data_IF_162422718180
#
_entry.id   IF_162422718180
#
_cell.length_a   1.000
_cell.length_b   1.000
_cell.length_c   1.000
_cell.angle_alpha   90.00
_cell.angle_beta   90.00
_cell.angle_gamma   90.00
#
_symmetry.space_group_name_H-M   'P 1'
#
loop_
_entity.id
_entity.type
_entity.pdbx_description
1 polymer ?
#
# COMPACT_ATOMS: atom_id res chain seq x y z
N UNK A 1 22.33 -33.48 -8.29
CA UNK A 1 22.71 -32.10 -8.33
C UNK A 1 21.88 -31.57 -7.80
N UNK A 2 20.23 -31.28 -7.75
CA UNK A 2 19.70 -30.37 -7.24
C UNK A 2 19.39 -30.75 -5.32
N UNK A 3 19.63 -31.82 -5.27
CA UNK A 3 19.83 -31.89 -3.71
C UNK A 3 20.77 -31.41 -3.00
N UNK A 4 21.73 -31.65 -4.31
CA UNK A 4 23.48 -31.03 -3.56
C UNK A 4 23.08 -29.40 -3.39
N UNK A 5 22.96 -29.09 -4.50
CA UNK A 5 22.54 -27.32 -3.96
C UNK A 5 21.77 -27.28 -3.07
N UNK A 6 20.20 -27.86 -3.03
CA UNK A 6 19.87 -27.35 -1.65
C UNK A 6 20.63 -27.54 -0.25
N UNK A 7 21.19 -28.59 0.02
CA UNK A 7 22.04 -29.22 0.75
C UNK A 7 22.90 -28.08 1.18
N UNK A 8 23.47 -27.17 0.21
CA UNK A 8 25.02 -25.61 -0.26
C UNK A 8 24.11 -24.82 0.03
N UNK A 9 22.53 -24.40 -0.30
CA UNK A 9 21.68 -23.67 -0.07
C UNK A 9 21.66 -23.59 1.59
N UNK A 10 21.08 -24.45 2.40
CA UNK A 10 20.60 -24.58 3.26
C UNK A 10 21.61 -24.31 4.73
N UNK A 11 23.52 -25.00 4.15
CA UNK A 11 24.15 -25.27 5.64
C UNK A 11 25.24 -24.54 4.89
N UNK A 12 25.92 -24.21 3.69
CA UNK A 12 26.80 -23.83 3.10
C UNK A 12 27.22 -22.09 3.46
N UNK A 13 28.45 -21.77 3.61
CA UNK A 13 28.93 -20.61 3.69
C UNK A 13 27.95 -19.47 3.19
N UNK A 14 27.96 -18.13 3.51
CA UNK A 14 27.65 -16.95 2.60
C UNK A 14 27.81 -17.32 0.89
N UNK A 15 29.44 -17.16 0.41
CA UNK A 15 29.76 -17.38 -1.22
C UNK A 15 29.19 -18.34 -1.31
N UNK A 16 29.28 -19.47 -1.18
CA UNK A 16 29.06 -21.15 -1.33
C UNK A 16 27.85 -20.80 -1.74
N UNK A 17 27.15 -20.55 -0.67
CA UNK A 17 25.05 -20.17 -0.92
C UNK A 17 24.72 -19.14 -2.29
N UNK A 18 25.64 -18.14 -2.25
CA UNK A 18 25.71 -17.46 -3.42
C UNK A 18 25.58 -17.93 -4.44
N UNK A 19 26.71 -18.37 -4.52
CA UNK A 19 26.81 -19.45 -6.07
C UNK A 19 25.81 -20.33 -6.18
N UNK A 20 25.85 -21.09 -5.27
CA UNK A 20 24.47 -22.46 -5.18
C UNK A 20 22.96 -21.50 -5.61
N UNK A 21 22.62 -20.70 -5.54
CA UNK A 21 21.33 -19.61 -5.42
C UNK A 21 21.84 -19.38 -7.21
N UNK A 22 22.73 -18.46 -7.11
CA UNK A 22 23.12 -18.42 -8.89
C UNK A 22 22.84 -19.67 -10.38
N UNK A 23 23.46 -20.85 -9.68
CA UNK A 23 23.16 -22.32 -10.25
C UNK A 23 21.90 -22.06 -9.95
N UNK A 24 20.71 -22.14 -9.64
CA UNK A 24 19.56 -22.54 -9.36
C UNK A 24 18.98 -22.04 -10.32
N UNK A 25 19.14 -20.56 -10.16
CA UNK A 25 18.69 -19.88 -10.96
C UNK A 25 19.14 -20.03 -12.67
N UNK A 26 20.19 -19.98 -12.65
CA UNK A 26 20.85 -20.46 -13.98
C UNK A 26 20.12 -21.96 -14.56
N UNK A 27 19.94 -22.49 -13.69
CA UNK A 27 18.96 -23.95 -14.21
C UNK A 27 17.83 -23.29 -14.14
N UNK A 28 17.08 -22.42 -13.89
CA UNK A 28 15.71 -22.39 -13.84
C UNK A 28 15.52 -21.88 -15.76
N UNK A 29 16.19 -20.77 -15.65
CA UNK A 29 16.63 -20.27 -17.27
C UNK A 29 16.60 -21.11 -18.34
N UNK A 30 17.44 -22.00 -17.67
CA UNK A 30 18.28 -23.24 -19.13
C UNK A 30 17.32 -24.17 -18.97
N UNK A 31 16.51 -24.89 -18.11
CA UNK A 31 16.01 -26.16 -17.61
C UNK A 31 14.82 -26.43 -16.68
N UNK A 32 13.76 -24.87 -17.71
CA UNK A 32 12.79 -25.01 -16.33
C UNK A 32 11.65 -25.94 -17.00
N UNK A 33 11.62 -27.08 -17.52
CA UNK A 33 10.38 -28.25 -17.47
C UNK A 33 11.20 -29.26 -16.78
N UNK A 34 12.48 -29.14 -16.67
CA UNK A 34 12.98 -30.32 -15.69
C UNK A 34 12.83 -30.06 -14.16
N UNK A 35 13.04 -28.59 -14.14
CA UNK A 35 12.84 -27.87 -12.96
C UNK A 35 12.03 -27.69 -12.23
N UNK A 36 10.87 -27.97 -12.98
CA UNK A 36 9.43 -27.49 -12.10
C UNK A 36 9.19 -28.88 -11.39
N UNK A 37 9.39 -30.26 -11.76
CA UNK A 37 9.06 -31.21 -11.02
C UNK A 37 9.83 -31.15 -9.58
N UNK A 38 10.70 -29.80 -9.46
CA UNK A 38 11.63 -29.96 -7.87
C UNK A 38 11.03 -28.71 -7.52
N UNK A 39 10.45 -27.69 -8.21
CA UNK A 39 9.93 -26.83 -7.44
C UNK A 39 9.40 -26.76 -6.00
N UNK A 40 8.63 -27.65 -5.90
CA UNK A 40 7.79 -28.25 -4.48
C UNK A 40 8.95 -28.29 -3.00
N UNK A 41 9.91 -28.77 -4.07
CA UNK A 41 11.39 -29.53 -2.90
C UNK A 41 11.91 -28.49 -2.49
N UNK A 42 12.02 -27.68 -3.31
CA UNK A 42 13.09 -26.19 -3.08
C UNK A 42 12.36 -25.22 -2.37
N UNK A 43 10.85 -25.01 -2.54
CA UNK A 43 10.03 -23.95 -2.47
C UNK A 43 10.49 -23.23 -0.98
N UNK A 44 10.20 -24.34 0.42
CA UNK A 44 10.55 -24.43 1.78
C UNK A 44 12.28 -23.53 1.95
N UNK A 45 13.33 -24.18 1.31
CA UNK A 45 14.67 -23.69 1.26
C UNK A 45 14.67 -22.43 0.66
N UNK A 46 14.22 -22.40 -0.49
CA UNK A 46 13.82 -20.60 -1.01
C UNK A 46 13.56 -19.74 -0.28
N UNK A 47 12.32 -19.65 0.30
CA UNK A 47 11.68 -19.03 1.49
C UNK A 47 12.50 -18.77 2.42
N UNK A 48 13.09 -19.68 2.86
CA UNK A 48 14.20 -19.27 3.95
C UNK A 48 15.24 -18.28 4.08
N UNK A 49 16.17 -18.00 2.97
CA UNK A 49 16.41 -17.44 2.34
C UNK A 49 16.13 -16.16 2.25
N UNK A 50 15.00 -15.45 1.81
CA UNK A 50 14.44 -14.42 2.35
C UNK A 50 14.87 -13.77 3.86
N UNK A 51 15.13 -14.29 4.57
CA UNK A 51 15.56 -14.51 6.01
C UNK A 51 17.32 -13.92 6.19
N UNK A 52 17.66 -14.00 5.09
CA UNK A 52 19.22 -14.38 5.18
C UNK A 52 20.24 -12.83 4.99
N UNK A 53 20.67 -12.57 6.13
CA UNK A 53 21.57 -11.43 6.11
C UNK A 53 22.21 -10.98 4.69
N UNK A 54 22.19 -11.63 3.59
CA UNK A 54 23.13 -10.95 2.58
C UNK A 54 21.81 -11.17 1.46
N UNK A 55 21.73 -9.55 1.12
CA UNK A 55 20.82 -8.62 0.37
C UNK A 55 20.78 -9.46 -0.99
N UNK A 56 22.54 -9.77 -1.24
CA UNK A 56 22.35 -10.82 -3.00
C UNK A 56 22.08 -11.95 -2.60
N UNK A 57 22.00 -12.75 -1.56
CA UNK A 57 20.90 -13.51 -1.85
C UNK A 57 19.81 -14.02 -2.08
N UNK A 58 19.33 -12.74 -0.69
CA UNK A 58 17.64 -12.40 -0.86
C UNK A 58 17.42 -12.30 -2.48
N UNK A 59 18.32 -11.35 -3.59
CA UNK A 59 17.98 -10.99 -4.52
C UNK A 59 18.00 -11.73 -5.43
N UNK A 60 18.92 -13.32 -5.81
CA UNK A 60 18.92 -14.07 -6.40
C UNK A 60 17.70 -15.26 -6.07
N UNK A 61 16.81 -15.17 -4.75
CA UNK A 61 15.99 -16.23 -4.74
C UNK A 61 14.88 -15.03 -5.09
N UNK A 62 14.38 -13.76 -5.34
CA UNK A 62 13.46 -13.14 -5.53
C UNK A 62 13.14 -13.07 -7.27
N UNK A 63 14.62 -13.05 -7.81
CA UNK A 63 14.73 -13.62 -9.13
C UNK A 63 14.49 -15.14 -9.84
N UNK A 64 14.43 -15.77 -8.82
CA UNK A 64 14.22 -17.32 -8.82
C UNK A 64 12.97 -17.41 -8.83
N UNK A 65 11.67 -16.87 -7.83
CA UNK A 65 10.57 -16.75 -7.87
C UNK A 65 10.08 -15.95 -9.02
N UNK A 66 10.21 -14.72 -9.24
CA UNK A 66 10.01 -14.02 -10.94
C UNK A 66 10.29 -14.75 -11.82
N UNK A 67 10.97 -15.89 -12.29
CA UNK A 67 11.08 -16.68 -13.20
C UNK A 67 9.83 -17.85 -13.07
N UNK A 68 10.39 -18.34 -12.09
CA UNK A 68 9.03 -18.90 -11.93
C UNK A 68 7.61 -18.82 -11.98
N UNK A 69 7.20 -17.64 -11.59
CA UNK A 69 5.71 -16.87 -11.76
C UNK A 69 5.77 -16.70 -12.95
N UNK A 70 6.43 -16.00 -14.20
CA UNK A 70 6.59 -15.80 -15.34
C UNK A 70 7.03 -17.18 -16.72
N UNK A 71 7.78 -18.18 -15.88
CA UNK A 71 7.42 -19.17 -16.79
C UNK A 71 6.44 -19.40 -17.43
N UNK A 72 5.47 -19.63 -16.80
CA UNK A 72 3.69 -20.55 -17.28
C UNK A 72 3.24 -20.15 -18.02
N UNK A 73 3.79 -18.42 -18.91
CA UNK A 73 3.10 -17.58 -19.91
C UNK A 73 2.69 -18.51 -20.80
N UNK A 74 3.33 -19.62 -21.66
CA UNK A 74 3.32 -20.45 -23.05
C UNK A 74 2.21 -21.37 -22.96
N UNK A 75 1.63 -21.91 -22.20
CA UNK A 75 0.50 -22.68 -22.04
C UNK A 75 -0.45 -21.96 -21.96
N UNK A 76 -1.58 -22.11 -22.73
CA UNK A 76 -3.40 -21.88 -22.78
C UNK A 76 -3.94 -22.10 -22.20
N UNK A 77 -3.47 -22.60 -20.84
CA UNK A 77 -4.07 -22.92 -19.81
C UNK A 77 -4.20 -22.02 -18.62
N UNK A 78 -4.90 -22.13 -17.69
CA UNK A 78 -5.45 -20.66 -17.03
C UNK A 78 -5.00 -20.35 -15.79
N UNK A 79 -3.70 -21.33 -15.83
CA UNK A 79 -2.61 -21.72 -14.94
C UNK A 79 -1.82 -20.08 -14.31
N UNK A 80 -1.51 -19.47 -15.03
CA UNK A 80 -0.44 -18.37 -14.70
C UNK A 80 -0.69 -17.79 -13.32
N UNK A 81 -1.93 -17.67 -12.79
CA UNK A 81 -2.33 -17.51 -11.46
C UNK A 81 -2.09 -18.90 -9.89
N UNK A 82 -1.66 -19.64 -10.14
CA UNK A 82 -1.08 -20.79 -9.13
C UNK A 82 0.35 -20.58 -8.58
N UNK A 83 1.27 -20.60 -9.07
CA UNK A 83 2.60 -20.20 -8.48
C UNK A 83 2.60 -19.08 -8.00
N UNK A 84 2.63 -17.66 -8.74
CA UNK A 84 2.88 -16.34 -8.38
C UNK A 84 1.89 -16.06 -7.42
N UNK A 85 0.69 -16.74 -6.92
CA UNK A 85 -0.61 -16.29 -5.95
C UNK A 85 -0.12 -17.07 -4.95
N UNK A 86 0.51 -18.38 -5.20
CA UNK A 86 1.15 -19.60 -4.10
C UNK A 86 2.39 -18.75 -3.55
N UNK A 87 3.03 -18.54 -4.58
CA UNK A 87 4.10 -17.27 -3.93
C UNK A 87 3.93 -16.03 -2.84
N UNK A 88 2.72 -15.11 -3.56
CA UNK A 88 2.44 -14.28 -2.60
C UNK A 88 1.90 -14.78 -1.52
N UNK A 89 0.95 -15.34 -1.22
CA UNK A 89 0.39 -16.34 0.03
C UNK A 89 1.57 -16.60 1.07
N UNK A 90 2.51 -17.49 0.24
CA UNK A 90 3.70 -17.79 1.33
C UNK A 90 4.49 -17.42 1.91
N UNK A 91 4.49 -15.67 0.94
CA UNK A 91 5.27 -14.63 1.16
C UNK A 91 4.54 -13.83 2.44
N UNK A 92 2.95 -13.88 2.20
CA UNK A 92 2.34 -13.06 3.27
C UNK A 92 2.15 -13.88 4.42
N UNK A 93 2.01 -15.14 4.42
CA UNK A 93 2.49 -16.38 5.53
C UNK A 93 3.51 -15.86 6.66
N UNK A 94 4.52 -15.66 5.94
CA UNK A 94 6.11 -15.53 6.49
C UNK A 94 6.19 -13.99 6.72
N UNK A 95 5.62 -13.47 6.63
CA UNK A 95 5.59 -11.77 7.26
C UNK A 95 4.64 -11.80 8.24
N UNK A 96 3.46 -13.00 8.34
CA UNK A 96 3.01 -12.42 9.66
C UNK A 96 3.55 -13.37 10.61
N UNK A 97 4.50 -14.42 10.31
CA UNK A 97 4.51 -15.07 11.25
C UNK A 97 6.13 -14.83 11.68
N UNK A 98 6.79 -14.04 10.80
CA UNK A 98 7.95 -13.85 11.47
C UNK A 98 8.28 -11.91 11.05
N UNK A 99 7.67 -10.69 12.29
CA UNK A 99 7.56 -10.09 12.45
C UNK A 99 8.50 -9.16 11.67
N UNK A 100 9.83 -9.44 12.57
CA UNK A 100 11.30 -8.81 12.58
C UNK A 100 11.68 -8.66 10.63
N UNK A 101 11.81 -9.90 10.14
CA UNK A 101 11.44 -10.00 8.77
C UNK A 101 10.79 -8.75 8.27
N UNK A 102 9.24 -8.86 8.38
CA UNK A 102 8.52 -7.67 8.03
C UNK A 102 8.95 -6.45 8.06
N UNK A 103 9.56 -6.03 9.08
CA UNK A 103 10.06 -4.65 9.34
C UNK A 103 11.32 -4.27 8.94
N UNK A 104 12.23 -5.34 9.07
CA UNK A 104 13.54 -5.04 8.14
C UNK A 104 13.73 -5.18 6.46
N UNK A 105 12.90 -6.51 6.20
CA UNK A 105 13.15 -6.70 4.54
C UNK A 105 12.06 -6.26 3.93
N UNK A 106 10.67 -6.23 4.30
CA UNK A 106 9.64 -6.13 3.97
C UNK A 106 9.79 -5.12 2.66
N UNK A 107 10.26 -3.80 3.07
CA UNK A 107 10.19 -2.78 1.91
C UNK A 107 11.20 -3.43 0.89
N UNK A 108 12.36 -3.91 1.07
CA UNK A 108 13.45 -4.19 0.01
C UNK A 108 12.38 -5.59 -0.65
N UNK A 109 12.15 -6.25 0.07
CA UNK A 109 11.57 -7.56 -1.17
C UNK A 109 10.36 -6.98 -2.07
N UNK A 110 9.27 -6.40 -1.73
CA UNK A 110 8.36 -5.52 -2.25
C UNK A 110 8.90 -4.83 -3.38
N UNK A 111 9.85 -3.91 -3.08
CA UNK A 111 10.60 -2.92 -4.07
C UNK A 111 11.24 -4.08 -5.26
N UNK A 112 11.88 -4.94 -4.91
CA UNK A 112 12.40 -5.95 -5.57
C UNK A 112 11.83 -6.85 -6.76
N UNK A 113 10.49 -7.13 -6.08
CA UNK A 113 9.24 -7.80 -6.65
C UNK A 113 8.45 -6.82 -7.62
N UNK A 114 8.95 -5.83 -7.37
CA UNK A 114 8.19 -4.39 -8.58
C UNK A 114 9.27 -4.28 -9.41
N UNK A 115 10.38 -4.41 -9.69
CA UNK A 115 11.39 -4.56 -10.13
C UNK A 115 11.62 -5.20 -10.89
N UNK A 116 10.70 -6.99 -10.65
CA UNK A 116 11.14 -7.81 -11.37
C UNK A 116 9.65 -8.54 -12.06
N UNK A 117 8.79 -8.15 -11.35
CA UNK A 117 6.92 -8.12 -11.87
C UNK A 117 6.79 -7.30 -12.33
N UNK A 118 5.10 -7.58 -12.84
CA UNK A 118 4.46 -6.12 -12.99
C UNK A 118 4.19 -5.64 -11.45
N UNK A 119 4.12 -4.30 -11.33
CA UNK A 119 3.83 -3.54 -9.98
C UNK A 119 2.49 -3.98 -9.89
N UNK A 120 1.56 -3.56 -11.27
CA UNK A 120 -0.03 -3.90 -10.53
C UNK A 120 -0.50 -5.00 -10.39
N UNK A 121 0.21 -6.10 -11.06
CA UNK A 121 -0.33 -7.56 -10.49
C UNK A 121 0.40 -7.88 -9.27
N UNK A 122 1.78 -7.32 -8.89
CA UNK A 122 2.25 -7.70 -7.38
C UNK A 122 0.99 -6.52 -6.64
N UNK A 123 0.26 -5.66 -6.95
CA UNK A 123 -0.40 -4.77 -5.80
C UNK A 123 -1.61 -5.20 -5.85
N UNK A 124 -2.27 -5.36 -6.83
CA UNK A 124 -3.85 -6.25 -7.03
C UNK A 124 -3.82 -7.59 -5.90
N UNK A 125 -2.66 -8.63 -5.88
CA UNK A 125 -2.76 -9.49 -5.54
C UNK A 125 -2.50 -9.90 -4.22
N UNK A 126 -1.64 -8.72 -3.45
CA UNK A 126 -1.08 -8.28 -2.26
C UNK A 126 -2.73 -7.93 -1.79
N UNK A 127 -3.28 -7.33 -2.38
CA UNK A 127 -4.77 -6.84 -2.08
C UNK A 127 -5.82 -7.60 -1.86
N UNK A 128 -5.54 -8.69 -2.87
CA UNK A 128 -6.92 -9.58 -3.05
C UNK A 128 -6.30 -10.57 -2.04
N UNK A 129 -5.11 -11.22 -1.48
CA UNK A 129 -4.30 -11.61 -0.29
C UNK A 129 -5.31 -11.20 1.01
N UNK A 130 -4.81 -9.72 1.51
CA UNK A 130 -5.09 -8.92 2.25
C UNK A 130 -5.98 -8.64 2.86
N UNK A 131 -7.45 -8.60 2.33
CA UNK A 131 -8.58 -8.31 1.98
C UNK A 131 -9.22 -9.29 3.13
N UNK A 132 -8.78 -10.56 2.82
CA UNK A 132 -9.16 -11.74 3.28
C UNK A 132 -8.39 -12.15 4.94
N UNK A 133 -7.59 -11.07 5.11
CA UNK A 133 -6.47 -11.22 6.37
C UNK A 133 -7.12 -11.14 7.32
N UNK A 134 -6.96 -12.20 8.81
CA UNK A 134 -7.78 -12.06 9.85
C UNK A 134 -7.14 -11.22 10.76
N UNK A 135 -5.62 -11.25 10.49
CA UNK A 135 -4.65 -10.58 11.58
C UNK A 135 -5.28 -8.91 11.23
N UNK A 136 -5.95 -7.87 11.84
CA UNK A 136 -6.42 -6.68 11.30
C UNK A 136 -4.98 -5.97 11.57
N UNK A 137 -4.16 -6.06 12.64
CA UNK A 137 -2.67 -5.59 12.99
C UNK A 137 -1.77 -5.45 11.76
N UNK A 138 -1.42 -6.92 11.87
CA UNK A 138 -0.68 -7.17 10.51
C UNK A 138 -1.09 -6.44 8.86
N UNK A 139 -2.56 -6.22 8.60
CA UNK A 139 -2.73 -5.77 7.21
C UNK A 139 -2.40 -4.44 7.38
N UNK A 140 -2.85 -3.72 8.78
CA UNK A 140 -2.09 -2.49 9.29
C UNK A 140 -1.01 -2.28 8.76
N UNK A 141 -0.07 -3.27 9.12
CA UNK A 141 1.38 -2.87 9.37
C UNK A 141 1.67 -3.12 7.34
N UNK A 142 1.16 -4.20 6.84
CA UNK A 142 1.40 -4.27 5.56
C UNK A 142 1.12 -3.43 4.68
N UNK A 143 -0.25 -2.88 4.93
CA UNK A 143 -0.70 -1.53 4.06
C UNK A 143 0.20 -0.26 4.49
N UNK A 144 0.91 0.05 5.06
CA UNK A 144 1.32 0.80 5.98
C UNK A 144 2.84 0.86 4.84
N UNK A 145 3.60 -0.13 4.69
CA UNK A 145 5.04 -0.34 3.80
C UNK A 145 4.44 0.04 2.53
N UNK A 146 3.46 -0.52 2.08
CA UNK A 146 2.80 -0.87 0.67
C UNK A 146 2.50 0.44 0.57
N UNK A 147 2.22 1.13 0.83
CA UNK A 147 1.53 2.71 0.59
C UNK A 147 3.02 3.77 0.93
N UNK A 148 3.89 3.33 1.69
CA UNK A 148 4.93 4.13 1.30
C UNK A 148 6.00 3.89 0.18
N UNK A 149 6.00 2.51 -0.36
CA UNK A 149 6.98 1.92 -0.94
C UNK A 149 5.66 2.53 -2.06
N UNK A 150 4.70 2.62 -2.33
CA UNK A 150 3.64 3.17 -3.81
C UNK A 150 4.04 4.69 -3.90
N UNK A 151 4.26 5.62 -2.72
CA UNK A 151 4.35 6.90 -2.81
C UNK A 151 5.96 7.24 -3.25
N UNK A 152 6.92 6.49 -2.30
CA UNK A 152 8.16 7.24 -2.36
C UNK A 152 8.86 6.61 -3.54
N UNK A 153 8.64 5.41 -4.21
CA UNK A 153 9.69 4.18 -4.50
C UNK A 153 9.68 4.70 -5.75
N UNK A 154 10.51 4.64 -6.94
CA UNK A 154 10.81 5.09 -8.35
C UNK A 154 10.08 4.34 -10.03
N UNK A 155 10.52 2.83 -9.12
CA UNK A 155 9.68 2.10 -9.80
C UNK A 155 7.93 1.90 -10.17
N UNK A 156 7.86 2.58 -9.06
CA UNK A 156 5.97 2.48 -9.18
C UNK A 156 5.61 3.93 -10.09
N UNK A 157 6.56 4.70 -10.69
CA UNK A 157 6.13 5.65 -11.61
C UNK A 157 4.96 5.08 -11.94
N UNK A 158 5.10 4.43 -13.12
CA UNK A 158 3.54 4.07 -14.15
C UNK A 158 2.22 3.74 -13.30
N UNK A 159 2.71 3.18 -12.45
CA UNK A 159 1.41 2.51 -11.35
C UNK A 159 1.02 3.83 -11.03
N UNK A 160 1.59 4.78 -10.02
CA UNK A 160 1.17 6.20 -9.67
C UNK A 160 0.59 7.17 -10.76
N UNK A 161 0.89 6.92 -11.83
CA UNK A 161 0.40 7.67 -12.93
C UNK A 161 -1.24 7.33 -13.39
N UNK A 162 -1.51 6.06 -13.42
CA UNK A 162 -2.57 4.90 -13.68
C UNK A 162 -3.05 5.39 -12.91
N UNK A 163 -2.92 5.92 -11.01
CA UNK A 163 -3.66 5.70 -9.87
C UNK A 163 -4.15 7.09 -9.91
N UNK A 164 -3.17 7.91 -10.25
CA UNK A 164 -3.25 9.44 -10.25
C UNK A 164 -4.75 9.67 -11.26
N UNK A 165 -4.81 9.11 -12.29
CA UNK A 165 -5.24 9.53 -13.58
C UNK A 165 -6.73 8.88 -13.76
N UNK A 166 -7.26 7.62 -13.18
CA UNK A 166 -8.11 7.13 -13.45
C UNK A 166 -8.62 6.70 -14.64
N UNK A 167 -7.85 6.77 -15.95
CA UNK A 167 -8.90 6.60 -17.37
C UNK A 167 -9.66 6.03 -17.76
N UNK A 168 -8.84 4.63 -17.08
CA UNK A 168 -9.36 3.34 -17.71
C UNK A 168 -10.36 1.98 -16.39
N UNK A 169 -11.08 1.47 -16.55
CA UNK A 169 -11.50 0.55 -16.36
C UNK A 169 -10.67 -0.22 -15.17
N UNK A 170 -9.62 -0.60 -15.67
CA UNK A 170 -8.74 -1.60 -15.30
C UNK A 170 -8.11 -0.58 -13.79
N UNK A 171 -7.64 0.42 -14.23
CA UNK A 171 -7.02 1.62 -13.09
C UNK A 171 -7.72 1.99 -12.17
N UNK A 172 -9.57 2.20 -12.37
CA UNK A 172 -10.87 1.98 -11.68
C UNK A 172 -10.69 1.05 -10.28
N UNK A 173 -10.82 -0.52 -11.04
CA UNK A 173 -10.55 -1.59 -10.53
C UNK A 173 -9.58 -1.70 -9.37
N UNK A 174 -8.21 -1.31 -9.98
CA UNK A 174 -7.09 -1.22 -9.33
C UNK A 174 -6.83 -0.35 -7.98
N UNK A 175 -7.81 0.85 -8.29
CA UNK A 175 -8.04 1.86 -7.07
C UNK A 175 -9.02 1.18 -6.23
N UNK A 176 -10.22 0.42 -6.67
CA UNK A 176 -10.93 -0.08 -5.46
C UNK A 176 -10.49 -1.01 -4.58
N UNK A 177 -9.76 -1.71 -5.30
CA UNK A 177 -9.06 -3.15 -4.88
C UNK A 177 -8.33 -2.74 -4.11
N UNK A 178 -7.32 -1.66 -4.20
CA UNK A 178 -6.67 -1.21 -3.14
C UNK A 178 -6.91 0.09 -2.12
N UNK A 179 -8.38 0.24 -2.32
CA UNK A 179 -8.82 1.11 -1.33
C UNK A 179 -8.93 0.21 -0.08
N UNK A 180 -9.93 -0.99 -0.82
CA UNK A 180 -10.74 -1.78 0.00
C UNK A 180 -9.56 -2.40 1.39
N UNK A 181 -8.33 -2.78 0.85
CA UNK A 181 -7.16 -3.33 2.20
C UNK A 181 -6.33 -1.95 3.00
N UNK A 182 -6.55 -0.70 1.76
CA UNK A 182 -6.27 0.45 2.23
C UNK A 182 -6.94 1.53 3.66
N UNK A 183 -8.20 0.05 3.79
CA UNK A 183 -8.91 0.76 4.93
C UNK A 183 -8.32 0.33 6.19
N UNK A 184 -7.54 -0.75 5.87
CA UNK A 184 -7.00 -1.33 7.26
C UNK A 184 -6.32 -0.21 7.84
N UNK A 185 -5.79 0.62 7.51
CA UNK A 185 -4.78 2.30 7.37
C UNK A 185 -5.28 3.00 7.09
N UNK A 186 -6.52 4.15 7.86
CA UNK A 186 -6.95 5.33 7.27
C UNK A 186 -5.59 6.78 7.12
N UNK A 187 -4.56 6.49 7.42
CA UNK A 187 -3.81 7.53 6.91
C UNK A 187 -3.40 7.24 5.46
N UNK A 188 -2.74 5.77 5.23
CA UNK A 188 -2.79 5.62 4.03
C UNK A 188 -3.54 6.00 3.20
N UNK A 189 -4.59 5.31 3.68
CA UNK A 189 -6.19 5.38 2.69
C UNK A 189 -6.12 6.70 2.03
N UNK A 190 -6.01 8.32 3.11
CA UNK A 190 -6.39 9.61 2.91
C UNK A 190 -5.08 9.97 1.84
N UNK A 191 -4.07 9.31 1.69
CA UNK A 191 -2.90 9.43 1.30
C UNK A 191 -3.18 8.65 -0.41
N UNK A 192 -3.68 7.39 -0.63
CA UNK A 192 -4.24 7.17 -1.35
C UNK A 192 -5.14 7.99 -2.34
N UNK A 193 -6.43 8.57 -1.88
CA UNK A 193 -7.02 9.51 -2.35
C UNK A 193 -6.86 10.69 -2.49
N UNK A 194 -5.54 11.40 -1.66
CA UNK A 194 -4.63 12.39 -2.68
C UNK A 194 -4.15 11.80 -3.71
N UNK A 195 -3.79 10.76 -3.53
CA UNK A 195 -2.51 10.26 -5.11
C UNK A 195 -3.88 10.16 -6.04
N UNK A 196 -4.84 9.79 -6.15
CA UNK A 196 -5.86 9.89 -6.85
C UNK A 196 -6.59 10.90 -7.12
N UNK A 197 -6.45 12.17 -6.69
CA UNK A 197 -7.24 13.43 -6.73
C UNK A 197 -8.54 13.26 -6.93
N UNK A 198 -9.34 12.47 -5.28
CA UNK A 198 -10.37 12.30 -4.74
C UNK A 198 -10.52 13.23 -3.76
N UNK A 199 -10.40 14.57 -4.07
CA UNK A 199 -10.13 15.37 -2.79
C UNK A 199 -11.53 15.59 -1.77
N UNK A 200 -13.07 15.50 -2.23
CA UNK A 200 -14.37 15.48 -1.52
C UNK A 200 -14.24 14.29 -0.92
N UNK A 201 -13.94 13.03 -0.78
CA UNK A 201 -13.65 11.75 -0.20
C UNK A 201 -12.70 11.65 0.31
N UNK A 202 -11.45 12.14 0.17
CA UNK A 202 -10.51 12.15 1.48
C UNK A 202 -11.13 13.11 2.75
N UNK A 203 -11.81 14.48 2.42
CA UNK A 203 -12.51 15.10 3.23
C UNK A 203 -13.39 14.45 4.01
N UNK A 204 -14.47 13.79 3.82
CA UNK A 204 -14.90 13.02 4.45
C UNK A 204 -14.54 12.27 5.47
N UNK A 205 -13.43 11.42 4.63
CA UNK A 205 -12.25 10.21 5.08
C UNK A 205 -11.96 11.30 6.72
N UNK A 206 -11.21 12.32 6.09
CA UNK A 206 -10.41 12.83 7.78
C UNK A 206 -11.60 13.50 8.46
N UNK A 207 -13.01 13.85 8.28
CA UNK A 207 -13.77 13.85 9.20
C UNK A 207 -14.33 12.64 9.68
N UNK A 208 -14.26 11.92 9.45
CA UNK A 208 -14.33 10.60 10.15
C UNK A 208 -12.78 10.04 11.18
N UNK A 209 -11.98 10.59 11.23
CA UNK A 209 -11.11 10.73 12.12
C UNK A 209 -11.09 11.12 13.72
N UNK A 210 -12.13 11.68 13.52
CA UNK A 210 -12.57 12.64 14.95
C UNK A 210 -13.49 11.13 15.77
N UNK A 211 -13.70 10.16 15.79
CA UNK A 211 -13.99 9.27 15.74
C UNK A 211 -13.25 7.87 16.56
N UNK A 212 -11.88 8.04 16.05
CA UNK A 212 -10.87 7.23 15.96
C UNK A 212 -9.88 7.46 16.82
N UNK A 213 -9.48 6.39 18.17
CA UNK A 213 -8.72 6.90 18.70
C UNK A 213 -7.06 7.24 18.17
N UNK A 214 -6.61 8.66 19.29
CA UNK A 214 -6.02 9.19 18.45
C UNK A 214 -4.91 8.84 19.28
N UNK A 215 -3.84 8.13 18.48
CA UNK A 215 -2.36 7.02 18.98
C UNK A 215 -1.20 7.61 18.77
N UNK A 216 0.03 7.89 19.67
CA UNK A 216 1.25 7.73 19.20
C UNK A 216 1.57 7.71 17.35
N UNK A 217 1.45 6.39 17.25
CA UNK A 217 1.65 6.09 16.16
C UNK A 217 0.72 6.57 14.87
N UNK A 218 -0.56 6.35 15.43
CA UNK A 218 -1.39 7.44 14.07
C UNK A 218 -1.08 8.75 13.67
N UNK A 219 -0.44 9.85 14.89
CA UNK A 219 0.69 10.87 14.88
C UNK A 219 1.54 11.26 14.33
N UNK A 220 2.50 9.64 14.48
CA UNK A 220 3.30 9.46 13.30
C UNK A 220 3.20 9.51 12.17
N UNK A 221 2.25 8.83 12.03
CA UNK A 221 1.73 8.49 10.63
C UNK A 221 0.99 9.82 9.72
N UNK A 222 0.29 10.73 10.82
CA UNK A 222 -0.27 11.95 9.98
C UNK A 222 1.15 13.06 9.61
N UNK A 223 2.00 13.02 10.56
CA UNK A 223 3.58 13.71 10.23
C UNK A 223 4.15 13.21 8.93
N UNK A 224 4.19 11.73 9.04
CA UNK A 224 4.69 11.54 7.59
C UNK A 224 4.26 11.67 6.41
N UNK A 225 2.82 11.66 6.74
CA UNK A 225 2.07 12.43 5.14
C UNK A 225 2.03 13.45 5.06
N UNK A 226 2.24 14.63 6.09
CA UNK A 226 2.31 15.92 5.53
C UNK A 226 3.98 16.26 5.01
N UNK A 227 4.84 15.54 5.50
CA UNK A 227 6.63 15.50 5.03
C UNK A 227 6.01 15.37 3.96
N UNK A 228 5.82 14.00 3.25
CA UNK A 228 4.83 13.84 1.77
C UNK A 228 4.54 14.77 1.32
N UNK A 229 3.26 15.49 1.97
CA UNK A 229 2.79 16.62 1.12
C UNK A 229 3.74 17.46 0.27
N UNK A 230 4.98 18.13 1.28
CA UNK A 230 5.64 18.54 0.35
C UNK A 230 7.05 18.21 -0.67
N UNK A 231 6.90 16.81 -0.78
CA UNK A 231 7.83 15.48 -1.87
C UNK A 231 7.70 16.22 -2.96
N UNK A 232 8.52 16.02 -3.93
CA UNK A 232 8.00 15.98 -5.41
C UNK A 232 6.69 15.08 -5.55
N UNK A 233 6.26 14.04 -4.97
CA UNK A 233 5.57 13.12 -5.33
C UNK A 233 3.60 13.77 -5.51
N UNK A 234 4.07 14.69 -4.16
CA UNK A 234 2.49 15.76 -4.12
C UNK A 234 2.46 16.86 -5.01
N UNK A 235 3.53 17.19 -5.47
CA UNK A 235 3.96 18.56 -6.23
C UNK A 235 2.29 18.84 -6.95
N UNK A 236 1.80 18.56 -7.76
CA UNK A 236 0.72 18.57 -8.37
C UNK A 236 -0.58 18.98 -7.62
N UNK A 237 -0.48 18.53 -6.17
CA UNK A 237 -1.65 18.61 -5.25
C UNK A 237 -1.07 19.98 -4.63
N UNK A 238 -0.06 20.23 -4.03
CA UNK A 238 0.21 21.68 -3.85
C UNK A 238 -0.48 22.76 -4.65
N UNK A 239 0.03 22.44 -5.64
CA UNK A 239 0.12 23.78 -7.37
C UNK A 239 -2.12 23.83 -7.13
N UNK A 240 -2.89 22.58 -6.91
CA UNK A 240 -3.91 22.90 -6.75
C UNK A 240 -4.82 23.80 -5.64
N UNK A 241 -3.63 23.43 -4.76
CA UNK A 241 -4.13 25.10 -3.96
C UNK A 241 -4.41 26.13 -4.41
N UNK A 242 -3.57 26.30 -5.25
CA UNK A 242 -3.67 27.75 -6.68
C UNK A 242 -5.21 27.86 -6.68
N UNK A 243 -6.04 26.94 -7.08
CA UNK A 243 -7.62 27.20 -6.93
C UNK A 243 -8.61 26.70 -5.97
N UNK A 244 -8.47 28.15 -5.55
CA UNK A 244 -9.29 27.71 -3.78
C UNK A 244 -10.25 27.60 -4.80
N UNK A 245 -11.16 28.00 -5.63
CA UNK A 245 -13.00 27.83 -5.94
C UNK A 245 -12.96 25.80 -6.19
N UNK A 246 -12.06 25.50 -7.04
CA UNK A 246 -12.58 24.26 -7.36
C UNK A 246 -12.20 23.53 -6.63
N UNK A 247 -10.87 23.23 -5.36
CA UNK A 247 -10.65 22.77 -4.44
C UNK A 247 -10.53 23.01 -2.98
N UNK A 248 -11.71 23.73 -2.66
CA UNK A 248 -12.25 23.44 -0.89
C UNK A 248 -12.28 22.84 -0.36
N UNK A 249 -12.74 21.36 -1.32
CA UNK A 249 -12.78 19.93 0.06
C UNK A 249 -11.40 19.74 -0.13
N UNK A 250 -9.98 19.82 -0.57
CA UNK A 250 -8.72 19.21 -0.58
C UNK A 250 -8.20 20.54 0.56
N UNK A 251 -8.73 22.16 0.76
CA UNK A 251 -8.05 22.93 1.70
C UNK A 251 -8.75 22.22 3.08
N UNK A 252 -9.99 22.00 3.27
CA UNK A 252 -10.47 21.68 4.16
C UNK A 252 -9.87 20.38 4.76
N UNK A 253 -9.93 19.30 4.18
CA UNK A 253 -9.19 17.90 4.12
C UNK A 253 -8.00 18.43 5.65
N UNK A 254 -6.56 19.14 4.16
CA UNK A 254 -5.69 19.50 5.03
C UNK A 254 -5.57 20.52 6.17
N UNK A 255 -6.91 21.04 6.19
CA UNK A 255 -7.31 21.97 7.43
C UNK A 255 -7.54 20.81 8.69
N UNK A 256 -8.32 19.81 8.22
CA UNK A 256 -8.71 18.71 9.20
C UNK A 256 -7.38 18.13 9.74
N UNK A 257 -6.45 17.60 8.68
CA UNK A 257 -5.42 17.07 9.44
C UNK A 257 -4.63 17.85 10.24
N UNK A 258 -4.35 19.28 9.83
CA UNK A 258 -3.96 19.92 10.77
C UNK A 258 -4.51 19.89 11.93
N UNK A 259 -5.78 20.02 12.51
CA UNK A 259 -6.36 20.23 13.80
C UNK A 259 -6.17 19.24 14.56
N UNK A 260 -5.89 17.45 13.82
CA UNK A 260 -5.02 16.64 14.69
C UNK A 260 -4.34 16.13 14.89
N UNK A 261 -3.14 17.43 14.45
CA UNK A 261 -1.68 17.36 14.81
C UNK A 261 -1.49 17.95 16.26
N UNK A 262 -0.74 17.91 17.11
CA UNK A 262 -0.38 18.44 18.01
C UNK A 262 0.75 19.77 17.84
N UNK A 263 0.07 20.57 18.12
CA UNK A 263 0.73 22.07 18.08
C UNK A 263 2.23 22.26 18.20
N UNK A 264 3.14 21.55 18.51
CA UNK A 264 4.26 21.35 18.74
C UNK A 264 5.14 20.73 17.75
N UNK A 265 4.38 20.39 16.67
CA UNK A 265 5.68 19.15 15.97
C UNK A 265 5.49 19.91 14.73
N UNK A 266 6.98 19.29 14.00
CA UNK A 266 7.18 20.31 12.57
C UNK A 266 6.15 19.94 11.34
N UNK A 267 5.34 18.85 11.49
CA UNK A 267 4.76 18.76 10.56
C UNK A 267 3.36 19.72 10.98
N UNK A 268 2.66 20.17 12.15
CA UNK A 268 1.91 21.02 12.43
C UNK A 268 2.48 22.56 11.69
N UNK A 269 3.63 22.75 11.53
CA UNK A 269 4.44 24.11 11.32
C UNK A 269 4.25 24.04 9.41
N UNK A 270 5.10 22.54 8.85
CA UNK A 270 4.95 22.67 7.83
C UNK A 270 3.63 22.63 6.84
N UNK A 271 2.77 22.19 7.47
CA UNK A 271 0.98 22.12 7.03
C UNK A 271 0.72 23.99 6.75
N UNK A 272 0.89 23.88 8.00
CA UNK A 272 0.68 26.01 8.61
C UNK A 272 0.44 26.72 7.30
N UNK A 273 2.09 26.62 7.54
CA UNK A 273 2.95 27.68 6.15
C UNK A 273 2.22 27.57 4.85
N UNK A 274 2.12 25.91 4.95
CA UNK A 274 1.89 25.92 3.39
C UNK A 274 0.48 26.36 2.94
N UNK A 275 -0.53 26.59 3.94
CA UNK A 275 -2.04 26.51 3.91
C UNK A 275 -1.88 28.13 3.74
N UNK A 276 -0.96 28.91 5.20
CA UNK A 276 -0.90 30.47 4.59
C UNK A 276 -0.39 31.07 3.47
N UNK A 277 0.26 30.54 2.80
CA UNK A 277 0.56 30.51 1.30
C UNK A 277 -0.58 30.86 0.18
N UNK A 278 -1.75 30.16 1.12
CA UNK A 278 -3.27 29.87 -0.25
C UNK A 278 -3.76 31.51 -0.19
N UNK A 279 -4.10 31.79 -1.37
CA UNK A 279 -4.51 32.98 -1.35
C UNK A 279 -5.89 33.16 -0.52
N UNK A 280 -6.43 34.21 -0.22
CA UNK A 280 -7.83 34.39 0.57
C UNK A 280 -8.31 33.22 1.14
N UNK A 281 -7.15 32.67 1.80
CA UNK A 281 -7.90 31.71 3.11
C UNK A 281 -8.43 31.61 4.50
N UNK A 282 -9.12 32.64 4.69
CA UNK A 282 -9.58 33.16 5.56
C UNK A 282 -11.09 33.68 4.97
N UNK A 283 -10.88 34.59 4.20
CA UNK A 283 -11.93 35.51 3.52
C UNK A 283 -12.75 34.51 2.72
N UNK A 284 -12.66 33.69 1.99
CA UNK A 284 -13.75 32.68 1.58
C UNK A 284 -13.80 31.53 2.38
N UNK A 285 -13.42 31.05 3.43
CA UNK A 285 -13.64 30.01 4.40
C UNK A 285 -15.99 30.42 5.32
N UNK A 286 -15.59 32.11 5.37
CA UNK A 286 -16.57 32.74 6.24
C UNK A 286 -17.91 32.71 5.12
N UNK A 287 -17.53 32.71 3.93
CA UNK A 287 -18.54 32.74 2.45
C UNK A 287 -19.08 31.99 2.25
N UNK A 288 -18.82 30.38 2.48
CA UNK A 288 -19.35 29.04 1.88
C UNK A 288 -20.57 28.86 2.84
N UNK A 289 -21.08 29.18 3.73
CA UNK A 289 -21.49 28.61 5.16
C UNK A 289 -22.91 29.13 4.03
N UNK A 290 -22.80 30.24 3.43
CA UNK A 290 -24.22 30.75 2.60
C UNK A 290 -24.51 30.56 1.27
N UNK A 291 -23.57 29.88 0.83
CA UNK A 291 -23.68 29.37 -0.79
C UNK A 291 -23.75 27.66 -0.60
N UNK A 292 -23.59 27.14 0.22
CA UNK A 292 -23.75 25.50 0.49
C UNK A 292 -25.62 25.40 0.07
N UNK A 293 -26.31 25.98 0.58
CA UNK A 293 -28.03 25.79 0.59
C UNK A 293 -28.54 25.74 -1.25
N UNK A 294 -27.62 27.19 -1.97
CA UNK A 294 -28.31 27.05 -3.33
C UNK A 294 -27.25 26.48 -4.74
N UNK A 295 -26.46 25.53 -4.01
CA UNK A 295 -25.95 24.68 -5.43
C UNK A 295 -26.66 23.52 -5.85
N UNK A 296 -27.40 23.31 -4.66
CA UNK A 296 -28.14 21.56 -5.25
C UNK A 296 -28.71 21.13 -6.85
N UNK A 297 -28.62 22.58 -7.38
CA UNK A 297 -29.36 22.45 -8.52
C UNK A 297 -28.53 23.17 -9.65
N UNK A 298 -27.56 22.32 -10.79
CA UNK A 298 -26.79 22.80 -11.90
C UNK A 298 -25.70 22.71 -11.28
N UNK A 299 -25.10 21.97 -11.92
CA UNK A 299 -23.76 21.16 -12.54
C UNK A 299 -23.92 20.25 -13.89
N UNK A 300 -25.18 20.55 -14.76
CA UNK A 300 -24.68 19.73 -16.30
C UNK A 300 -23.82 20.40 -17.01
N UNK A 301 -22.69 19.64 -17.85
CA UNK A 301 -22.17 20.48 -18.98
C UNK A 301 -20.82 20.45 -18.12
N UNK A 302 -19.71 20.09 -19.01
CA UNK A 302 -19.48 19.25 -20.29
C UNK A 302 -17.89 18.69 -20.29
N UNK A 303 -18.10 17.48 -21.10
CA UNK A 303 -16.27 17.25 -20.91
C UNK A 303 -16.42 15.56 -21.20
N UNK A 304 -16.67 14.98 -22.94
CA UNK A 304 -16.39 14.12 -23.57
C UNK A 304 -14.93 13.12 -23.08
N UNK A 305 -14.69 12.69 -22.07
CA UNK A 305 -13.73 11.78 -21.34
C UNK A 305 -14.59 10.51 -20.73
N UNK A 306 -14.20 9.34 -21.11
CA UNK A 306 -14.92 8.17 -20.43
C UNK A 306 -13.64 8.11 -19.03
N UNK A 307 -14.63 8.85 -17.84
CA UNK A 307 -13.91 9.59 -16.77
C UNK A 307 -14.13 7.96 -16.16
N UNK A 308 -13.35 7.07 -16.02
CA UNK A 308 -13.85 5.99 -15.21
C UNK A 308 -14.07 6.01 -13.88
N UNK A 309 -13.68 7.21 -13.48
CA UNK A 309 -13.61 7.31 -12.03
C UNK A 309 -15.49 8.06 -11.32
N UNK A 310 -16.36 7.94 -12.56
CA UNK A 310 -17.69 8.34 -12.41
C UNK A 310 -18.07 6.68 -12.24
N UNK A 311 -17.76 5.63 -12.17
CA UNK A 311 -17.95 4.55 -12.09
C UNK A 311 -17.55 3.82 -10.12
N UNK A 312 -16.75 4.55 -9.94
CA UNK A 312 -16.44 4.29 -8.36
C UNK A 312 -17.58 4.90 -7.72
N UNK A 313 -18.18 3.70 -6.78
CA UNK A 313 -18.61 4.03 -5.46
C UNK A 313 -18.41 4.45 -4.48
N UNK A 314 -18.42 5.59 -4.39
CA UNK A 314 -17.48 6.09 -2.73
C UNK A 314 -18.42 5.85 -1.63
N UNK A 315 -19.53 5.89 -1.59
CA UNK A 315 -20.62 5.91 -0.46
C UNK A 315 -20.58 3.91 0.35
N UNK A 316 -20.26 3.29 -1.16
CA UNK A 316 -20.00 1.98 -0.67
C UNK A 316 -18.79 1.66 0.08
N UNK A 317 -17.70 2.48 -0.49
CA UNK A 317 -16.49 2.41 -0.14
C UNK A 317 -15.95 3.07 1.11
N UNK A 318 -17.03 4.12 1.29
CA UNK A 318 -17.04 4.36 2.80
C UNK A 318 -17.45 3.56 3.77
N UNK A 319 -19.06 3.02 3.41
CA UNK A 319 -19.27 1.96 4.33
C UNK A 319 -18.50 0.63 4.81
N UNK A 320 -17.89 0.51 3.39
CA UNK A 320 -16.93 -0.30 3.76
C UNK A 320 -15.30 -0.41 4.76
N UNK A 321 -14.86 0.72 4.28
CA UNK A 321 -14.05 1.77 5.28
C UNK A 321 -14.45 1.65 6.86
N UNK A 322 -15.51 1.70 7.32
CA UNK A 322 -16.35 1.76 8.65
C UNK A 322 -16.53 0.32 9.36
N UNK A 323 -16.74 -0.72 8.27
CA UNK A 323 -16.45 -1.71 8.78
C UNK A 323 -15.35 -2.08 9.25
N UNK A 324 -14.42 -2.19 8.16
CA UNK A 324 -13.09 -2.16 9.02
C UNK A 324 -12.18 -1.66 10.12
N UNK A 325 -12.95 -0.46 10.42
CA UNK A 325 -12.22 0.14 11.30
C UNK A 325 -13.15 -0.46 12.86
N UNK A 326 -14.58 -0.87 12.46
CA UNK A 326 -14.98 -1.75 13.70
C UNK A 326 -14.59 -2.80 13.64
N UNK A 327 -14.10 -3.89 12.70
CA UNK A 327 -13.19 -4.90 13.03
C UNK A 327 -12.26 -4.65 14.04
N UNK A 328 -10.87 -3.73 13.44
CA UNK A 328 -9.97 -3.49 14.42
C UNK A 328 -10.34 -2.56 15.92
N UNK A 329 -11.26 -2.23 15.97
CA UNK A 329 -11.63 -1.73 17.44
C UNK A 329 -12.62 -3.11 17.98
N UNK A 330 -12.79 -3.73 17.32
CA UNK A 330 -13.06 -5.02 18.09
C UNK A 330 -11.89 -6.17 18.66
N UNK A 331 -11.04 -5.78 17.45
CA UNK A 331 -10.02 -6.84 17.95
C UNK A 331 -9.41 -6.50 18.88
N UNK A 332 -9.34 -5.35 19.06
CA UNK A 332 -8.27 -4.58 20.15
C UNK A 332 -8.77 -4.60 21.23
N UNK A 333 -9.94 -4.44 21.25
CA UNK A 333 -10.77 -4.38 22.99
C UNK A 333 -10.97 -6.25 23.31
N UNK A 334 -10.96 -7.17 22.47
CA UNK A 334 -10.87 -8.48 22.81
C UNK A 334 -9.07 -8.56 22.61
N UNK A 335 -8.07 -8.10 22.71
CA UNK A 335 -6.67 -8.33 23.13
C UNK A 335 -6.43 -7.58 24.71
N UNK A 336 -7.34 -6.73 24.48
CA UNK A 336 -7.35 -6.04 25.91
C UNK A 336 -8.02 -7.31 27.35
N UNK A 337 -8.90 -8.03 26.66
CA UNK A 337 -9.62 -8.84 27.79
C UNK A 337 -9.26 -10.17 27.71
N UNK A 338 -8.09 -10.45 27.10
CA UNK A 338 -7.37 -11.69 27.58
C UNK A 338 -5.87 -11.42 27.47
N UNK A 339 -5.46 -10.37 27.65
CA UNK A 339 -4.15 -10.08 28.40
C UNK A 339 -4.10 -10.72 29.81
N UNK A 340 -3.44 -11.45 29.84
CA UNK A 340 -3.24 -12.14 31.14
C UNK A 340 -2.69 -10.65 32.26
N UNK A 341 -3.39 -10.92 33.15
CA UNK A 341 -3.17 -9.90 34.15
C UNK A 341 -1.48 -10.10 34.80
N UNK A 342 -0.88 -9.46 34.46
CA UNK A 342 0.81 -9.13 35.45
C UNK A 342 0.42 -8.55 36.65
N UNK A 343 -0.64 -9.85 37.29
CA UNK A 343 -0.31 -9.38 38.98
C UNK A 343 -0.12 -10.23 39.67
N UNK A 344 1.03 -10.42 40.60
CA UNK A 344 1.27 -11.25 40.94
C UNK A 344 3.09 -11.53 40.88
N UNK A 345 3.98 -10.40 41.39
CA UNK A 345 5.15 -10.52 41.97
C UNK A 345 5.89 -9.00 42.69
#
# INVERSE_FOLDING_TARGET
MVEVLKTQIQSGASPSRIIALGWVHHLFECLQDQMASHIDVLFPTLFRVLSDPSDEAVLLVLQVFALISTSNRTNTDRNYNDYFTKFIIVLMDLFRTDRPLLEARGSFIIRQLCMLLSPEDIYKTLSETLANEPDTNFASIMVKILSSILLTSTELYDLRVKLKNLQTIESADLFVCLYKTWCHNPIALVALCFLSQNYDHACTLVQLFAEIEVTVDFLIEIDKLVQLLESPIFTYLRLALLDVENNQTLIRALCGLLMLLPGKTDAFHILRRRLECVPNFIDKFTSVDKRIVNLSINTKENGTINDSRKNINFDELQQYYLSIQNKHVDSKRQRYRYAPTSDGL
#
